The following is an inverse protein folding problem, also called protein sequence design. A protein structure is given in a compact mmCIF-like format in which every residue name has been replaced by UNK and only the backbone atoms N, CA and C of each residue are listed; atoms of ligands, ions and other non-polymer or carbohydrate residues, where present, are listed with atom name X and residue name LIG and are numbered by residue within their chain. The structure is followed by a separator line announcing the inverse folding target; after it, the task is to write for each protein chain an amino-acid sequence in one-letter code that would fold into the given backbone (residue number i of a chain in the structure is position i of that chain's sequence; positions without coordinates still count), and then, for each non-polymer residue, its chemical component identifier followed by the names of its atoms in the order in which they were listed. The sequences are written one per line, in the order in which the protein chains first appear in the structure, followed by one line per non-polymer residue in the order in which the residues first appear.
data_IF_429714855836
#
_entry.id   IF_429714855836
#
_cell.length_a   1.000
_cell.length_b   1.000
_cell.length_c   1.000
_cell.angle_alpha   90.00
_cell.angle_beta   90.00
_cell.angle_gamma   90.00
#
_symmetry.space_group_name_H-M   'P 1'
#
loop_
_entity.id
_entity.type
_entity.pdbx_description
1 polymer ?
#
# COMPACT_ATOMS: atom_id res chain seq x y z
N UNK A 1 -13.43 13.22 9.84
CA UNK A 1 -13.04 12.13 8.91
C UNK A 1 -13.87 10.68 10.35
N UNK A 2 -14.56 10.14 9.38
CA UNK A 2 -14.65 8.43 10.89
C UNK A 2 -13.48 7.72 10.33
N UNK A 3 -12.92 7.18 11.32
CA UNK A 3 -11.92 6.61 11.14
C UNK A 3 -11.78 4.61 12.11
N UNK A 4 -11.77 3.55 10.75
CA UNK A 4 -12.00 2.41 10.76
C UNK A 4 -10.56 1.74 10.96
N UNK A 5 -10.61 0.15 11.80
CA UNK A 5 -9.88 -0.83 12.19
C UNK A 5 -10.26 -1.52 11.05
N UNK A 6 -9.38 -2.09 10.22
CA UNK A 6 -10.03 -3.50 9.07
C UNK A 6 -8.85 -4.53 9.66
N UNK A 7 -9.20 -5.80 9.74
CA UNK A 7 -8.60 -6.85 9.94
C UNK A 7 -9.13 -8.10 9.12
N UNK A 8 -7.95 -8.43 8.28
CA UNK A 8 -8.55 -9.91 7.62
C UNK A 8 -7.27 -10.58 7.09
N UNK A 9 -6.89 -11.66 7.76
CA UNK A 9 -5.47 -11.85 7.78
C UNK A 9 -4.57 -11.51 8.09
N UNK A 10 -3.12 -11.69 7.08
CA UNK A 10 -2.02 -10.80 7.21
C UNK A 10 -2.31 -9.10 7.04
N UNK A 11 -3.98 -8.46 6.41
CA UNK A 11 -3.98 -7.31 6.20
C UNK A 11 -4.43 -6.98 7.47
N UNK A 12 -3.89 -5.70 7.67
CA UNK A 12 -3.81 -5.02 9.39
C UNK A 12 -3.85 -3.66 8.58
N UNK A 13 -4.96 -2.65 8.10
CA UNK A 13 -5.56 -1.42 7.35
C UNK A 13 -6.34 -0.22 8.68
N UNK A 14 -5.83 1.36 8.23
CA UNK A 14 -6.94 1.59 8.99
C UNK A 14 -7.43 2.64 7.93
N UNK A 15 -8.52 2.58 7.28
CA UNK A 15 -9.72 3.32 6.83
C UNK A 15 -10.34 4.75 7.08
N UNK A 16 -10.26 5.95 6.37
CA UNK A 16 -10.68 6.99 7.02
C UNK A 16 -11.35 7.66 5.39
N UNK A 17 -12.39 8.31 6.22
CA UNK A 17 -13.35 8.58 4.99
C UNK A 17 -14.31 9.65 5.93
N UNK A 18 -15.57 10.38 4.96
CA UNK A 18 -16.00 11.59 5.99
C UNK A 18 -17.39 10.64 5.66
N UNK A 19 -18.17 9.62 5.09
CA UNK A 19 -19.21 8.93 4.98
C UNK A 19 -18.27 7.11 5.27
N UNK A 20 -19.82 6.50 6.27
CA UNK A 20 -19.56 5.21 6.37
C UNK A 20 -19.71 3.92 5.47
N UNK A 21 -20.64 4.86 4.28
CA UNK A 21 -20.47 4.05 2.66
C UNK A 21 -19.21 3.84 2.41
N UNK A 22 -18.45 4.84 2.38
CA UNK A 22 -16.90 4.88 1.60
C UNK A 22 -16.31 3.99 2.04
N UNK A 23 -16.66 3.88 3.41
CA UNK A 23 -15.74 2.77 4.54
C UNK A 23 -15.82 1.28 4.03
N UNK A 24 -16.83 1.09 4.21
CA UNK A 24 -17.60 -0.09 3.55
C UNK A 24 -17.18 -0.19 2.04
N UNK A 25 -17.26 0.53 1.14
CA UNK A 25 -16.62 0.51 -0.42
C UNK A 25 -14.89 0.06 -0.30
N UNK A 26 -14.41 0.70 0.73
CA UNK A 26 -12.96 0.59 1.36
C UNK A 26 -12.70 -0.64 1.31
N UNK A 27 -13.60 -1.62 2.13
CA UNK A 27 -12.99 -3.10 3.00
C UNK A 27 -13.60 -3.36 1.86
N UNK A 28 -14.57 -4.08 1.24
CA UNK A 28 -14.78 -4.58 -0.03
C UNK A 28 -13.62 -4.22 -1.20
N UNK A 29 -13.17 -3.55 -2.01
CA UNK A 29 -11.99 -2.96 -2.74
C UNK A 29 -10.83 -3.79 -2.33
N UNK A 30 -10.65 -3.96 -0.77
CA UNK A 30 -9.47 -4.41 -0.48
C UNK A 30 -9.75 -5.96 -0.27
N UNK A 31 -10.77 -6.77 0.54
CA UNK A 31 -10.87 -7.93 -0.26
C UNK A 31 -11.37 -8.42 -1.37
N UNK A 32 -11.59 -7.34 -2.18
CA UNK A 32 -11.51 -8.03 -4.07
C UNK A 32 -9.95 -8.19 -4.29
N UNK A 33 -9.40 -7.43 -3.66
CA UNK A 33 -7.63 -7.17 -3.95
C UNK A 33 -7.18 -8.17 -3.79
N UNK A 34 -7.42 -8.35 -2.18
CA UNK A 34 -6.91 -9.81 -1.60
C UNK A 34 -7.67 -11.16 -1.96
N UNK A 35 -8.20 -11.63 -2.30
CA UNK A 35 -9.37 -12.71 -2.92
C UNK A 35 -8.48 -12.52 -4.26
N UNK A 36 -8.17 -11.98 -5.03
CA UNK A 36 -7.61 -11.99 -6.56
C UNK A 36 -6.47 -12.48 -6.19
N UNK A 37 -5.27 -11.68 -5.52
CA UNK A 37 -3.83 -12.00 -5.40
C UNK A 37 -3.91 -13.35 -4.66
N UNK A 38 -4.99 -13.87 -3.90
CA UNK A 38 -4.73 -15.50 -3.04
C UNK A 38 -5.42 -16.55 -4.32
N UNK A 39 -6.36 -16.76 -5.26
CA UNK A 39 -6.17 -17.16 -6.48
C UNK A 39 -4.72 -17.15 -7.24
N UNK A 40 -4.71 -16.39 -7.55
CA UNK A 40 -2.91 -16.27 -8.34
C UNK A 40 -2.04 -17.13 -7.40
N UNK A 41 -2.12 -16.92 -6.32
CA UNK A 41 -0.83 -17.63 -5.53
C UNK A 41 -1.49 -19.43 -5.29
N UNK A 42 -2.86 -19.46 -5.39
CA UNK A 42 -3.63 -20.54 -5.39
C UNK A 42 -3.09 -21.66 -6.86
N UNK A 43 -3.32 -20.63 -7.89
CA UNK A 43 -2.52 -21.27 -9.00
C UNK A 43 -1.08 -21.28 -9.54
N UNK A 44 -0.54 -20.45 -9.05
CA UNK A 44 1.16 -20.22 -9.05
C UNK A 44 1.48 -19.85 -8.06
N UNK A 45 2.09 -21.10 -6.81
CA UNK A 45 2.60 -20.90 -5.85
C UNK A 45 4.21 -19.72 -6.09
N UNK A 46 4.58 -20.12 -6.94
CA UNK A 46 5.71 -19.48 -6.58
C UNK A 46 5.55 -17.71 -7.44
N UNK A 47 4.89 -17.09 -7.43
CA UNK A 47 4.57 -15.82 -7.29
C UNK A 47 4.89 -15.31 -5.44
N UNK A 48 4.19 -16.37 -4.89
CA UNK A 48 4.04 -15.50 -3.48
C UNK A 48 5.55 -15.71 -2.95
N UNK A 49 6.78 -16.08 -3.06
CA UNK A 49 7.82 -16.67 -2.88
C UNK A 49 8.78 -16.00 -3.35
N UNK A 50 8.90 -15.67 -4.88
CA UNK A 50 10.28 -14.91 -5.21
C UNK A 50 10.61 -13.97 -4.90
N UNK A 51 11.67 -13.80 -4.95
CA UNK A 51 12.40 -12.15 -4.40
C UNK A 51 12.57 -11.52 -5.85
N UNK A 52 12.32 -11.74 -7.05
CA UNK A 52 13.12 -11.41 -8.32
C UNK A 52 11.44 -11.02 -8.96
N UNK A 53 11.46 -9.70 -10.33
CA UNK A 53 10.75 -9.95 -10.70
C UNK A 53 9.88 -10.73 -11.51
N UNK A 54 8.64 -11.50 -11.35
CA UNK A 54 8.10 -12.39 -11.91
C UNK A 54 6.47 -12.29 -12.41
N UNK A 55 6.35 -12.58 -13.81
CA UNK A 55 4.63 -12.56 -14.61
C UNK A 55 3.97 -14.06 -14.18
N UNK A 56 3.46 -14.10 -13.55
CA UNK A 56 2.70 -15.00 -13.53
C UNK A 56 1.68 -15.67 -13.97
N UNK A 57 0.66 -16.79 -14.28
CA UNK A 57 -0.18 -17.22 -15.37
C UNK A 57 -1.52 -16.65 -15.38
N UNK A 58 -1.85 -16.19 -13.64
CA UNK A 58 -2.70 -15.51 -13.67
C UNK A 58 -3.24 -13.91 -14.04
N UNK A 59 -4.40 -13.30 -14.41
CA UNK A 59 -4.72 -12.30 -14.42
C UNK A 59 -5.66 -11.73 -13.86
N UNK A 60 -5.72 -10.62 -13.33
CA UNK A 60 -6.17 -9.47 -12.55
C UNK A 60 -5.68 -8.13 -12.22
N UNK A 61 -6.56 -7.06 -12.19
CA UNK A 61 -5.83 -5.59 -12.06
C UNK A 61 -5.35 -5.76 -11.05
N UNK A 62 -5.57 -5.84 -9.62
CA UNK A 62 -3.67 -6.26 -8.66
C UNK A 62 -3.32 -6.42 -8.61
N UNK A 63 -2.98 -7.77 -9.57
CA UNK A 63 -1.87 -8.64 -9.78
C UNK A 63 -0.99 -7.78 -10.91
N UNK A 64 -2.04 -7.39 -11.59
CA UNK A 64 -1.23 -6.89 -13.27
C UNK A 64 -0.22 -5.72 -12.45
N UNK A 65 -1.05 -4.98 -11.30
CA UNK A 65 -0.32 -3.62 -11.15
C UNK A 65 1.12 -4.62 -10.35
N UNK A 66 1.13 -5.38 -9.32
CA UNK A 66 1.96 -5.63 -8.45
C UNK A 66 3.25 -6.34 -9.48
N UNK A 67 2.91 -6.98 -10.62
CA UNK A 67 4.28 -7.70 -11.60
C UNK A 67 4.38 -6.45 -12.02
N UNK A 68 3.83 -5.33 -12.88
CA UNK A 68 4.56 -3.86 -12.81
C UNK A 68 5.65 -3.16 -12.39
N UNK A 69 5.13 -3.43 -11.06
CA UNK A 69 6.02 -2.80 -9.75
C UNK A 69 6.92 -3.45 -9.58
N UNK A 70 7.08 -4.46 -9.59
CA UNK A 70 8.41 -5.46 -9.43
C UNK A 70 8.93 -5.66 -10.68
N UNK A 71 8.35 -5.43 -11.97
CA UNK A 71 9.73 -5.11 -13.29
C UNK A 71 10.32 -4.00 -12.90
N UNK A 72 9.61 -2.86 -12.54
CA UNK A 72 10.01 -1.97 -12.06
C UNK A 72 10.98 -1.45 -11.76
N UNK A 73 11.15 -2.25 -9.98
CA UNK A 73 11.66 -2.10 -9.24
C UNK A 73 12.74 -2.44 -9.14
N UNK A 74 12.84 -3.64 -9.77
CA UNK A 74 13.26 -5.06 -9.60
C UNK A 74 13.27 -5.66 -8.38
N UNK A 75 12.18 -6.06 -8.06
CA UNK A 75 11.88 -6.57 -6.86
C UNK A 75 10.42 -8.13 -6.98
N UNK A 76 10.63 -8.70 -5.92
CA UNK A 76 9.29 -9.92 -6.01
C UNK A 76 7.46 -9.06 -5.71
N UNK A 77 6.80 -9.16 -6.96
CA UNK A 77 5.60 -9.08 -6.83
C UNK A 77 4.74 -8.81 -5.61
N UNK A 78 5.43 -9.40 -4.57
CA UNK A 78 4.41 -9.44 -2.97
C UNK A 78 5.33 -7.98 -2.46
N UNK A 79 6.77 -7.54 -3.01
CA UNK A 79 6.84 -6.63 -2.31
C UNK A 79 5.99 -5.25 -2.33
N UNK A 80 5.17 -5.60 -2.95
CA UNK A 80 4.26 -4.29 -3.29
C UNK A 80 2.59 -4.61 -3.17
N UNK A 81 2.22 -5.66 -2.48
CA UNK A 81 1.18 -6.51 -2.31
C UNK A 81 0.66 -5.19 -1.30
N UNK A 82 0.79 -4.43 -0.38
CA UNK A 82 0.43 -3.61 0.42
C UNK A 82 -0.01 -2.25 -0.12
N UNK A 83 0.43 -1.46 -0.98
CA UNK A 83 0.38 -0.44 -1.41
C UNK A 83 -0.63 -0.88 -2.75
N UNK A 84 -0.29 -2.30 -3.51
CA UNK A 84 -1.78 -2.68 -4.13
C UNK A 84 -3.07 -2.84 -3.99
N UNK A 85 -3.19 -3.27 -2.70
CA UNK A 85 -4.59 -3.46 -1.35
C UNK A 85 -4.78 -2.19 -0.95
N UNK A 86 -4.46 -1.49 -1.11
CA UNK A 86 -4.62 -0.15 -0.27
C UNK A 86 -5.11 0.63 -1.32
N UNK A 87 -4.81 1.27 -3.08
CA UNK A 87 -4.85 1.52 -4.12
C UNK A 87 -6.10 0.97 -4.27
N UNK A 88 -6.68 -0.53 -4.47
CA UNK A 88 -7.89 -1.00 -4.74
C UNK A 88 -8.55 -0.36 -4.25
N UNK A 89 -9.08 -0.56 -2.40
CA UNK A 89 -9.68 0.10 -1.78
C UNK A 89 -9.80 1.46 -1.86
N UNK A 90 -8.86 2.54 -1.69
CA UNK A 90 -9.08 3.63 -2.42
C UNK A 90 -9.98 4.25 -3.57
N UNK A 91 -9.86 3.40 -4.61
CA UNK A 91 -10.25 3.49 -5.85
C UNK A 91 -11.74 2.97 -5.75
N UNK A 92 -12.10 2.08 -5.04
CA UNK A 92 -13.58 1.77 -4.48
C UNK A 92 -14.30 2.61 -3.69
N UNK A 93 -13.32 3.65 -2.67
CA UNK A 93 -14.29 4.29 -2.09
C UNK A 93 -14.64 5.86 -2.83
N UNK A 94 -13.13 6.20 -3.75
CA UNK A 94 -13.80 6.91 -4.46
C UNK A 94 -14.86 6.58 -5.62
N UNK A 95 -14.50 5.41 -6.27
CA UNK A 95 -16.20 5.01 -6.74
C UNK A 95 -17.62 5.16 -6.52
N UNK A 96 -17.17 4.78 -4.80
CA UNK A 96 -18.68 5.45 -4.17
C UNK A 96 -18.64 6.56 -4.33
N UNK A 97 -18.71 7.48 -4.24
CA UNK A 97 -18.44 8.73 -4.41
C UNK A 97 -17.65 9.80 -3.13
N UNK A 98 -16.79 9.01 -2.76
CA UNK A 98 -15.76 9.97 -1.73
C UNK A 98 -14.78 11.17 -2.11
N UNK A 99 -14.91 11.89 -1.56
CA UNK A 99 -13.47 13.00 -2.14
C UNK A 99 -12.65 13.65 -1.07
N UNK A 100 -12.51 12.68 0.14
CA UNK A 100 -11.22 12.34 1.05
C UNK A 100 -11.74 10.71 1.06
N UNK A 101 -10.40 10.13 1.06
CA UNK A 101 -10.51 8.87 0.80
C UNK A 101 -9.07 8.44 1.30
N UNK A 102 -9.20 7.76 2.61
CA UNK A 102 -7.37 7.28 2.68
C UNK A 102 -7.07 5.44 3.53
N UNK A 103 -6.34 4.89 3.34
CA UNK A 103 -6.36 3.78 3.62
C UNK A 103 -4.80 4.01 3.93
N UNK A 104 -4.39 3.55 4.95
CA UNK A 104 -2.91 3.34 5.44
C UNK A 104 -2.84 1.47 5.78
N UNK A 105 -2.53 0.70 5.18
CA UNK A 105 -2.42 -0.67 5.03
C UNK A 105 -0.95 -1.05 5.15
N UNK A 106 -0.17 -0.78 6.90
CA UNK A 106 0.81 -0.62 7.72
C UNK A 106 1.89 0.01 7.56
N UNK A 107 1.74 1.36 6.30
CA UNK A 107 2.51 2.30 6.67
C UNK A 107 2.59 2.82 5.24
N UNK A 108 1.82 1.65 4.26
CA UNK A 108 1.60 1.87 2.63
C UNK A 108 0.40 2.89 2.79
N UNK A 109 0.44 3.84 2.20
CA UNK A 109 -0.91 4.79 2.36
C UNK A 109 -1.20 4.60 0.95
N UNK A 110 -2.66 4.70 0.53
CA UNK A 110 -3.07 5.16 -0.33
C UNK A 110 -4.22 6.52 -0.36
N UNK A 111 -4.29 7.22 -0.75
CA UNK A 111 -5.37 8.63 -0.60
C UNK A 111 -5.54 9.27 -1.71
N UNK A 112 -6.77 10.11 -1.20
CA UNK A 112 -6.84 11.36 -2.55
C UNK A 112 -7.59 12.28 -1.17
N UNK A 113 -7.70 13.68 -1.36
CA UNK A 113 -8.14 14.19 -0.57
C UNK A 113 -8.50 16.06 -1.49
N UNK A 114 -9.27 16.49 -0.68
CA UNK A 114 -10.06 17.66 -1.53
C UNK A 114 -9.53 18.96 -0.13
N UNK A 115 -8.70 18.08 0.82
CA UNK A 115 -8.19 18.82 1.79
C UNK A 115 -6.87 18.68 2.54
N UNK A 116 -5.89 19.51 2.97
CA UNK A 116 -4.76 19.46 3.35
C UNK A 116 -4.54 17.56 4.55
N UNK A 117 -3.69 17.17 4.11
CA UNK A 117 -3.71 15.52 5.14
C UNK A 117 -2.20 15.71 5.47
N UNK A 118 -2.09 15.68 7.00
CA UNK A 118 -1.32 15.12 7.30
C UNK A 118 -0.87 13.62 8.34
N UNK A 119 0.31 13.45 7.39
CA UNK A 119 0.60 11.83 7.28
C UNK A 119 2.07 11.89 8.18
N UNK A 120 1.80 11.31 9.39
CA UNK A 120 3.05 11.51 10.43
C UNK A 120 4.02 10.08 10.10
N UNK A 121 5.28 10.47 10.26
CA UNK A 121 5.96 9.14 10.02
C UNK A 121 6.63 8.71 10.84
N UNK A 122 6.71 7.37 10.90
CA UNK A 122 6.63 5.97 11.34
C UNK A 122 7.90 5.07 11.44
N UNK A 123 9.51 5.44 11.85
CA UNK A 123 10.68 5.15 11.81
C UNK A 123 10.84 4.10 12.70
N UNK A 124 10.39 3.44 13.83
CA UNK A 124 10.62 2.70 14.62
C UNK A 124 10.99 3.66 16.04
N UNK A 125 12.27 2.86 16.56
CA UNK A 125 13.03 3.56 17.28
C UNK A 125 14.22 4.74 17.06
N UNK A 126 14.10 4.87 15.56
CA UNK A 126 14.47 6.25 15.08
C UNK A 126 14.53 7.58 16.23
N UNK A 127 15.34 8.09 15.97
CA UNK A 127 15.08 9.70 17.07
C UNK A 127 14.14 10.49 16.23
N UNK A 128 13.75 10.24 15.59
CA UNK A 128 12.62 11.31 14.45
C UNK A 128 11.33 10.62 14.55
N UNK A 129 11.15 9.23 14.61
CA UNK A 129 9.99 8.57 14.54
C UNK A 129 8.93 9.29 15.83
N UNK A 130 7.38 9.33 14.90
CA UNK A 130 6.52 10.21 15.52
C UNK A 130 6.74 11.24 16.02
N UNK A 131 7.63 12.00 15.15
CA UNK A 131 8.40 13.60 15.51
C UNK A 131 7.96 14.59 14.33
N UNK A 132 7.92 14.40 13.01
CA UNK A 132 7.80 14.31 11.78
C UNK A 132 6.14 14.00 11.08
N UNK A 133 5.73 14.79 10.23
CA UNK A 133 5.03 14.58 9.48
C UNK A 133 4.66 15.33 8.10
N UNK A 134 4.25 14.73 6.90
CA UNK A 134 4.41 15.11 5.49
C UNK A 134 3.03 15.95 5.91
N UNK A 135 3.06 17.46 5.11
CA UNK A 135 2.01 18.06 5.23
C UNK A 135 1.24 17.64 3.36
N UNK A 136 0.59 17.08 3.15
CA UNK A 136 -0.06 16.18 1.82
C UNK A 136 -1.42 17.65 1.41
N UNK A 137 -0.94 18.30 0.47
CA UNK A 137 -1.92 19.53 -0.15
C UNK A 137 -3.26 18.51 -0.83
N UNK A 138 -4.26 18.99 -1.24
CA UNK A 138 -5.53 18.51 -2.00
C UNK A 138 -4.83 17.77 -3.02
N UNK A 139 -5.81 16.70 -3.45
CA UNK A 139 -5.13 15.51 -4.87
C UNK A 139 -5.93 15.60 -5.51
N UNK A 140 -5.53 15.96 -6.67
CA UNK A 140 -6.95 15.59 -7.78
C UNK A 140 -6.47 14.24 -7.84
N UNK A 141 -5.89 13.12 -8.32
CA UNK A 141 -5.11 12.13 -7.84
C UNK A 141 -5.01 11.08 -7.21
N UNK A 142 -4.98 9.77 -7.14
CA UNK A 142 -4.92 8.82 -6.05
C UNK A 142 -3.22 9.16 -5.84
N UNK A 143 -2.82 9.08 -4.64
CA UNK A 143 -1.63 9.69 -4.31
C UNK A 143 -1.00 8.24 -3.18
N UNK A 144 0.18 7.54 -3.13
CA UNK A 144 0.60 6.59 -2.94
C UNK A 144 1.81 7.05 -1.90
N UNK A 145 1.82 7.01 -0.44
CA UNK A 145 2.86 7.09 0.07
C UNK A 145 3.33 6.11 1.15
N UNK A 146 4.74 5.17 0.36
CA UNK A 146 4.51 3.78 0.76
C UNK A 146 5.96 4.02 1.59
N UNK A 147 5.60 3.41 2.76
CA UNK A 147 7.08 3.07 3.31
C UNK A 147 7.44 1.99 4.05
N UNK A 148 8.93 1.29 3.87
CA UNK A 148 9.39 0.62 4.11
C UNK A 148 10.97 0.90 4.95
N UNK A 149 10.82 -0.12 6.12
CA UNK A 149 11.85 0.14 6.94
C UNK A 149 12.76 -1.62 7.58
N UNK A 150 13.88 -1.23 7.85
CA UNK A 150 14.77 -2.19 8.26
C UNK A 150 14.69 -3.02 9.60
N UNK A 151 14.12 -2.19 10.04
CA UNK A 151 13.78 -1.66 11.65
C UNK A 151 12.43 -2.11 12.66
N UNK A 152 11.79 -2.18 11.53
CA UNK A 152 10.01 -2.15 12.21
C UNK A 152 8.88 -2.66 11.15
N UNK A 153 8.83 -3.79 11.53
CA UNK A 153 8.05 -4.79 10.83
C UNK A 153 8.43 -6.12 11.00
N UNK A 154 7.46 -7.26 10.35
CA UNK A 154 7.83 -8.68 10.14
C UNK A 154 8.54 -8.65 8.96
N UNK A 155 8.41 -7.92 7.81
CA UNK A 155 9.16 -8.28 6.57
C UNK A 155 10.82 -8.29 6.73
N UNK A 156 11.63 -9.65 6.42
CA UNK A 156 12.93 -9.78 6.02
C UNK A 156 13.55 -8.54 5.22
N UNK A 157 13.95 -7.61 5.90
CA UNK A 157 14.82 -6.57 4.91
C UNK A 157 16.79 -7.12 5.72
N UNK A 158 17.54 -6.58 4.09
CA UNK A 158 18.82 -7.08 4.48
C UNK A 158 19.11 -5.40 4.71
N UNK A 159 18.91 -4.08 4.52
CA UNK A 159 19.55 -2.67 4.21
C UNK A 159 19.79 -2.56 5.74
N UNK A 160 20.45 -1.19 5.73
CA UNK A 160 20.65 -0.27 6.99
C UNK A 160 19.84 0.49 7.22
N UNK A 161 19.00 1.02 6.25
CA UNK A 161 17.99 2.61 6.14
C UNK A 161 16.64 2.64 7.59
N UNK A 162 16.84 2.75 8.58
CA UNK A 162 16.05 3.22 9.57
C UNK A 162 14.41 3.37 8.95
N UNK A 163 14.05 4.13 7.58
CA UNK A 163 12.84 4.22 6.96
C UNK A 163 13.25 4.69 6.03
N UNK A 164 12.63 4.30 4.60
CA UNK A 164 12.60 4.73 3.31
C UNK A 164 10.72 5.00 2.85
N UNK A 165 10.76 6.22 2.81
CA UNK A 165 9.59 6.40 2.46
C UNK A 165 9.24 7.20 1.00
N UNK A 166 8.52 6.31 0.14
CA UNK A 166 8.19 7.01 -1.57
C UNK A 166 6.64 7.40 -1.75
N UNK A 167 6.70 8.39 -2.86
CA UNK A 167 5.84 9.19 -2.71
C UNK A 167 5.53 8.78 -4.75
N UNK A 168 4.10 7.94 -4.84
CA UNK A 168 3.65 7.85 -6.42
C UNK A 168 2.79 8.07 -6.84
N UNK A 169 2.06 8.50 -7.95
CA UNK A 169 0.75 8.15 -8.44
C UNK A 169 0.04 6.54 -8.58
N UNK A 170 1.91 6.11 -9.04
CA UNK A 170 1.61 4.17 -9.18
C UNK A 170 1.74 3.89 -7.35
N UNK A 171 0.52 3.34 -7.01
CA UNK A 171 0.81 2.81 -5.67
C UNK A 171 1.39 1.72 -5.08
N UNK A 172 1.55 0.74 -6.24
CA UNK A 172 2.53 0.00 -6.42
C UNK A 172 3.72 -0.15 -6.66
N UNK A 173 3.98 0.62 -7.90
CA UNK A 173 5.19 0.73 -7.61
C UNK A 173 6.21 1.55 -6.62
N UNK A 174 5.15 2.76 -5.92
CA UNK A 174 5.96 3.72 -4.47
C UNK A 174 5.98 2.57 -3.51
N UNK A 175 5.36 1.31 -3.31
CA UNK A 175 5.71 0.37 -2.70
C UNK A 175 6.78 -0.64 -3.15
N UNK A 176 6.61 -0.88 -4.71
CA UNK A 176 7.96 -1.62 -4.61
C UNK A 176 9.39 -1.03 -4.66
N UNK A 177 9.45 -0.16 -4.83
CA UNK A 177 10.60 1.00 -4.63
C UNK A 177 11.12 1.36 -3.49
N UNK A 178 9.99 1.53 -2.42
CA UNK A 178 10.57 1.70 -0.77
C UNK A 178 11.33 0.42 -0.32
N UNK A 179 10.31 -0.60 -0.75
CA UNK A 179 11.30 -2.00 -0.65
C UNK A 179 12.62 -2.64 -1.27
N UNK A 180 12.79 -1.97 -2.34
CA UNK A 180 13.53 -1.91 -3.93
C UNK A 180 14.81 -0.96 -2.52
N UNK A 181 14.66 0.13 -2.57
CA UNK A 181 15.72 1.16 -2.22
C UNK A 181 16.51 0.77 -0.55
N UNK A 182 15.36 0.49 0.56
CA UNK A 182 15.40 -0.08 1.63
C UNK A 182 16.33 -1.48 2.14
N UNK A 183 16.39 -1.89 0.88
CA UNK A 183 17.25 -3.41 0.90
C UNK A 183 18.77 -3.11 0.48
N UNK A 184 18.55 -1.85 -0.45
CA UNK A 184 19.85 -1.97 -0.96
C UNK A 184 21.22 -1.74 0.31
#
# INVERSE_FOLDING_TARGET
MKRRHFQYRETIATLLADEEKHITAGIEGMLGARHEIERCIAHDPFFAITYEPYSPSCDGKTVSRMVAAADEAGVGPMAAVAGAIAWAGVEAMVRAGAVCAIIDNGGDIALTSDRPIRVGVHAGTARLSNRLAFVIPPQKYLLGICTSSATVGHSVSFGVADAVTVFGHDIAAADGWATAICTL
#
